data_IF_717257072952
#
_entry.id   IF_717257072952
#
_cell.length_a   1.000
_cell.length_b   1.000
_cell.length_c   1.000
_cell.angle_alpha   90.00
_cell.angle_beta   90.00
_cell.angle_gamma   90.00
#
_symmetry.space_group_name_H-M   'P 1'
#
loop_
_entity.id
_entity.type
_entity.pdbx_description
1 polymer ?
#
# COMPACT_ATOMS: atom_id res chain seq x y z
N UNK A 1 -22.36 -1.32 14.36
CA UNK A 1 -21.47 -1.01 13.68
C UNK A 1 -21.55 -1.05 12.03
N UNK A 2 -21.63 0.22 11.76
CA UNK A 2 -21.86 0.63 10.33
C UNK A 2 -20.84 -0.12 9.83
N UNK A 3 -21.46 -0.66 8.67
CA UNK A 3 -20.54 -1.22 7.71
C UNK A 3 -19.86 0.08 6.60
N UNK A 4 -18.49 0.17 6.53
CA UNK A 4 -18.10 1.30 5.56
C UNK A 4 -17.22 0.36 4.62
N UNK A 5 -17.99 0.74 3.32
CA UNK A 5 -17.22 -0.35 2.35
C UNK A 5 -16.08 0.43 1.62
N UNK A 6 -16.00 1.54 1.70
CA UNK A 6 -14.39 2.55 1.81
C UNK A 6 -13.46 1.99 2.57
N UNK A 7 -14.00 1.97 4.03
CA UNK A 7 -12.79 1.71 4.96
C UNK A 7 -12.45 0.24 4.74
N UNK A 8 -13.51 -0.57 4.30
CA UNK A 8 -12.99 -2.23 3.98
C UNK A 8 -11.92 -2.35 2.87
N UNK A 9 -12.09 -1.65 1.64
CA UNK A 9 -11.38 -1.44 0.72
C UNK A 9 -10.49 -1.03 0.83
N UNK A 10 -9.69 -0.05 1.89
CA UNK A 10 -8.48 0.50 2.50
C UNK A 10 -8.08 -0.72 3.08
N UNK A 11 -8.51 -1.20 4.41
CA UNK A 11 -7.95 -2.24 5.06
C UNK A 11 -7.55 -3.56 3.81
N UNK A 12 -8.26 -3.57 2.94
CA UNK A 12 -7.77 -5.12 2.18
C UNK A 12 -6.43 -4.80 1.39
N UNK A 13 -6.26 -3.27 0.98
CA UNK A 13 -5.06 -2.98 -0.16
C UNK A 13 -4.12 -2.94 1.00
N UNK A 14 -4.10 -2.22 1.91
CA UNK A 14 -3.40 -2.19 3.53
C UNK A 14 -2.61 -3.49 3.53
N UNK A 15 -3.30 -4.83 3.80
CA UNK A 15 -3.30 -6.57 3.88
C UNK A 15 -2.12 -6.65 2.28
N UNK A 16 -2.56 -5.80 1.45
CA UNK A 16 -2.21 -7.05 0.11
C UNK A 16 -0.83 -6.32 -0.12
N UNK A 17 -0.76 -5.07 0.32
CA UNK A 17 0.58 -4.41 0.32
C UNK A 17 1.43 -5.14 0.91
N UNK A 18 0.64 -4.88 1.81
CA UNK A 18 1.70 -5.29 3.28
C UNK A 18 2.24 -6.59 2.81
N UNK A 19 1.75 -7.91 2.31
CA UNK A 19 1.57 -8.95 2.11
C UNK A 19 3.02 -9.31 1.17
N UNK A 20 2.52 -8.24 -0.32
CA UNK A 20 3.84 -8.10 -1.62
C UNK A 20 4.84 -7.98 -0.41
N UNK A 21 5.07 -6.50 0.02
CA UNK A 21 6.14 -6.23 0.46
C UNK A 21 7.21 -7.40 1.35
N UNK A 22 6.40 -8.47 2.14
CA UNK A 22 7.14 -9.41 3.02
C UNK A 22 7.38 -10.69 2.21
N UNK A 23 6.44 -10.96 1.07
CA UNK A 23 6.95 -12.19 0.49
C UNK A 23 7.66 -11.95 -0.70
N UNK A 24 8.13 -10.59 -1.37
CA UNK A 24 8.83 -10.50 -2.67
C UNK A 24 10.30 -10.72 -2.32
N UNK A 25 10.80 -11.56 -2.95
CA UNK A 25 12.29 -11.90 -2.99
C UNK A 25 13.08 -10.85 -3.69
N UNK A 26 12.14 -10.35 -5.00
CA UNK A 26 12.86 -9.52 -5.95
C UNK A 26 13.33 -8.04 -5.09
N UNK A 27 12.50 -8.09 -4.20
CA UNK A 27 13.23 -6.04 -3.56
C UNK A 27 14.50 -6.48 -2.41
N UNK A 28 15.08 -5.77 -2.94
CA UNK A 28 15.99 -5.33 -2.07
C UNK A 28 15.74 -4.40 -0.81
N UNK A 29 16.21 -4.87 0.20
CA UNK A 29 16.05 -4.61 1.49
C UNK A 29 15.36 -2.85 1.57
N UNK A 30 16.53 -2.25 0.75
CA UNK A 30 16.50 -1.02 0.80
C UNK A 30 15.00 -0.36 0.08
N UNK A 31 14.70 -0.77 -1.48
CA UNK A 31 13.10 -0.92 -2.00
C UNK A 31 12.22 -1.48 -1.18
N UNK A 32 12.29 -1.95 -0.16
CA UNK A 32 11.19 -2.65 0.82
C UNK A 32 11.03 -1.60 1.63
N UNK A 33 12.11 -1.31 2.62
CA UNK A 33 12.06 -0.04 3.39
C UNK A 33 11.93 0.71 2.40
N UNK A 34 11.75 1.66 1.44
CA UNK A 34 11.28 2.85 0.86
C UNK A 34 9.74 2.87 1.02
N UNK A 35 9.31 1.56 0.33
CA UNK A 35 7.74 1.21 -0.21
C UNK A 35 7.06 1.16 0.67
N UNK A 36 7.86 0.40 2.35
CA UNK A 36 7.36 0.72 3.79
C UNK A 36 6.93 1.90 4.35
N UNK A 37 7.88 2.65 3.83
CA UNK A 37 8.03 4.23 4.19
C UNK A 37 6.50 4.49 3.87
N UNK A 38 6.76 4.42 2.19
CA UNK A 38 5.13 4.97 2.01
C UNK A 38 3.69 4.87 2.12
N UNK A 39 3.77 3.47 2.24
CA UNK A 39 2.50 2.91 3.06
C UNK A 39 2.14 3.30 3.74
N UNK A 40 3.36 3.77 5.43
CA UNK A 40 2.79 4.21 6.34
C UNK A 40 2.28 5.71 6.08
N UNK A 41 3.49 6.61 5.32
CA UNK A 41 2.99 7.36 4.91
C UNK A 41 1.28 7.88 4.89
N UNK A 42 0.61 7.01 3.58
CA UNK A 42 -0.80 7.54 3.36
C UNK A 42 -1.76 6.85 4.31
N UNK A 43 -1.20 5.89 5.36
CA UNK A 43 -2.26 5.12 6.01
C UNK A 43 -2.03 6.06 7.48
N UNK A 44 -0.81 6.81 7.75
CA UNK A 44 -0.87 8.11 9.01
C UNK A 44 -1.44 8.95 8.64
N UNK A 45 -1.38 9.75 7.73
CA UNK A 45 -2.38 10.53 6.89
C UNK A 45 -3.82 10.58 6.83
N UNK A 46 -4.18 9.01 6.90
CA UNK A 46 -5.64 9.03 6.39
C UNK A 46 -6.17 8.63 8.28
N UNK A 47 -5.19 8.04 8.91
CA UNK A 47 -5.43 7.94 10.33
C UNK A 47 -5.57 8.98 11.30
N UNK A 48 -4.88 9.99 10.97
CA UNK A 48 -5.21 11.39 11.35
C UNK A 48 -6.05 12.57 10.80
N UNK A 49 -7.00 11.76 9.41
CA UNK A 49 -7.83 12.64 9.18
C UNK A 49 -7.50 13.66 7.95
N UNK A 50 -6.34 13.74 7.65
CA UNK A 50 -5.48 14.61 6.76
C UNK A 50 -5.73 14.55 5.73
N UNK A 51 -6.46 13.44 5.40
CA UNK A 51 -6.67 12.97 3.99
C UNK A 51 -7.83 12.11 3.84
N UNK A 52 -9.22 13.05 2.85
CA UNK A 52 -10.13 12.27 2.27
C UNK A 52 -10.20 10.60 1.99
N UNK A 53 -10.46 9.70 2.34
CA UNK A 53 -10.80 8.27 2.19
C UNK A 53 -10.89 7.95 0.76
N UNK A 54 -11.27 8.60 -0.14
CA UNK A 54 -10.77 8.36 -1.81
C UNK A 54 -9.43 8.69 -1.89
N UNK A 55 -8.96 9.60 -1.63
CA UNK A 55 -7.89 9.98 -1.78
C UNK A 55 -6.93 8.85 -1.68
N UNK A 56 -6.92 8.63 -0.06
CA UNK A 56 -6.13 7.27 0.36
C UNK A 56 -6.38 6.17 -0.36
N UNK A 57 -7.88 5.92 -1.10
CA UNK A 57 -7.69 4.69 -1.42
C UNK A 57 -6.98 4.46 -2.71
N UNK A 58 -6.89 6.00 -3.24
CA UNK A 58 -6.11 6.13 -4.68
C UNK A 58 -5.01 6.07 -4.83
N UNK A 59 -4.61 6.53 -3.60
CA UNK A 59 -2.85 6.06 -3.39
C UNK A 59 -2.22 4.92 -2.65
N UNK A 60 -3.14 4.13 -2.31
CA UNK A 60 -2.87 2.95 -1.74
C UNK A 60 -3.01 1.86 -3.40
N UNK A 61 -4.13 2.08 -3.91
CA UNK A 61 -3.85 1.71 -5.37
C UNK A 61 -2.70 1.88 -5.89
N UNK A 62 -2.22 3.12 -6.29
CA UNK A 62 -0.94 3.64 -7.17
C UNK A 62 0.09 2.65 -6.58
N UNK A 63 0.36 3.09 -5.17
CA UNK A 63 1.05 2.17 -4.70
C UNK A 63 0.99 0.52 -4.58
N UNK A 64 0.30 -0.10 -4.79
CA UNK A 64 -0.16 -1.55 -4.96
C UNK A 64 0.00 -1.65 -6.60
N UNK A 65 -0.35 -1.00 -7.29
CA UNK A 65 0.22 -1.49 -8.73
C UNK A 65 1.52 -1.22 -9.32
N UNK A 66 2.29 0.00 -8.53
CA UNK A 66 3.39 -0.24 -8.35
C UNK A 66 4.86 -0.85 -7.90
N UNK A 67 3.89 -1.79 -6.57
CA UNK A 67 4.54 -3.00 -6.11
C UNK A 67 4.33 -3.83 -6.78
N UNK A 68 2.91 -4.47 -7.69
CA UNK A 68 3.02 -5.71 -8.17
C UNK A 68 4.02 -5.49 -9.59
N UNK A 69 4.01 -4.25 -10.36
CA UNK A 69 5.01 -4.34 -11.37
C UNK A 69 6.56 -4.70 -11.10
N UNK A 70 6.87 -4.17 -9.93
CA UNK A 70 8.56 -4.53 -9.36
C UNK A 70 8.51 -6.15 -9.73
N UNK A 71 7.64 -6.34 -8.94
CA UNK A 71 7.65 -7.60 -8.59
C UNK A 71 7.32 -8.87 -9.64
N UNK A 72 6.71 -8.65 -10.33
CA UNK A 72 6.24 -9.25 -12.15
C UNK A 72 7.10 -8.71 -13.07
N UNK A 73 7.58 -7.37 -12.70
CA UNK A 73 9.07 -7.24 -13.95
C UNK A 73 10.22 -7.16 -13.20
N UNK A 74 11.00 -8.08 -12.73
CA UNK A 74 12.23 -8.23 -12.13
C UNK A 74 12.92 -8.02 -13.47
N UNK A 75 13.87 -6.76 -13.55
CA UNK A 75 14.76 -6.27 -14.05
C UNK A 75 15.87 -7.08 -14.00
N UNK A 76 16.47 -8.29 -14.72
CA UNK A 76 17.37 -9.30 -14.77
C UNK A 76 18.83 -8.41 -15.23
#
# INVERSE_FOLDING_TARGET
MTYDPDRAAIIQLRLDIGQLLDDSAELSLLQRAQLRMELLRIVTAAEQQRAAAKDTAAKLTDLHERLTRIVLTPER
#
